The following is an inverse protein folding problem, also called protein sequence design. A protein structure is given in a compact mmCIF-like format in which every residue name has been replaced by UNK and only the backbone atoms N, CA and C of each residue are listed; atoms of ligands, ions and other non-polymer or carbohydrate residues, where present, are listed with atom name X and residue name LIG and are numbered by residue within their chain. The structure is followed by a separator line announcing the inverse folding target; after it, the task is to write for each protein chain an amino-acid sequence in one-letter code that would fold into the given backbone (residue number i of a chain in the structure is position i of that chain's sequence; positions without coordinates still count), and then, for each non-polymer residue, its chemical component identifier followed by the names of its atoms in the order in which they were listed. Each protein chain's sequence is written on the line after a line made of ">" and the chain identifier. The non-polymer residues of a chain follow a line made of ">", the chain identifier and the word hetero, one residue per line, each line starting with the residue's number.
data_IF_248386413518
#
_entry.id   IF_248386413518
#
_cell.length_a   1.000
_cell.length_b   1.000
_cell.length_c   1.000
_cell.angle_alpha   90.00
_cell.angle_beta   90.00
_cell.angle_gamma   90.00
#
_symmetry.space_group_name_H-M   'P 1'
#
loop_
_entity.id
_entity.type
_entity.pdbx_description
1 polymer ?
#
# COMPACT_ATOMS: atom_id res chain seq x y z
N UNK A 1 -40.72 4.41 -9.26
CA UNK A 1 -40.51 4.10 -7.58
C UNK A 1 -40.64 5.22 -6.65
N UNK A 2 -41.37 6.19 -6.00
CA UNK A 2 -40.63 7.56 -5.68
C UNK A 2 -39.87 7.45 -4.21
N UNK A 3 -40.53 6.13 -4.03
CA UNK A 3 -39.43 6.39 -2.19
C UNK A 3 -38.21 5.54 -2.35
N UNK A 4 -37.99 4.82 -3.60
CA UNK A 4 -36.68 4.62 -3.73
C UNK A 4 -35.52 5.13 -4.50
N UNK A 5 -35.80 6.40 -5.37
CA UNK A 5 -35.48 7.26 -5.88
C UNK A 5 -35.20 8.38 -4.83
N UNK A 6 -35.81 8.90 -3.61
CA UNK A 6 -36.28 9.25 -2.76
C UNK A 6 -35.18 9.01 -1.76
N UNK A 7 -34.88 7.79 -1.37
CA UNK A 7 -34.15 7.54 -0.33
C UNK A 7 -32.65 6.99 -0.87
N UNK A 8 -31.86 7.10 -2.01
CA UNK A 8 -30.62 7.15 -2.96
C UNK A 8 -30.19 8.91 -2.89
N UNK A 9 -31.21 9.41 -2.95
CA UNK A 9 -31.15 10.67 -3.05
C UNK A 9 -30.85 11.44 -1.67
N UNK A 10 -31.60 10.64 -0.64
CA UNK A 10 -31.66 11.13 0.87
C UNK A 10 -30.25 11.24 1.37
N UNK A 11 -29.77 10.03 0.83
CA UNK A 11 -28.50 9.40 1.48
C UNK A 11 -26.92 9.73 0.74
N UNK A 12 -27.31 10.66 -0.24
CA UNK A 12 -26.11 10.55 -1.85
C UNK A 12 -25.87 9.37 -2.40
N UNK A 13 -26.32 8.50 -2.29
CA UNK A 13 -26.02 7.02 -2.95
C UNK A 13 -25.82 7.10 -4.22
N UNK A 14 -25.04 6.96 -4.89
CA UNK A 14 -24.94 6.84 -6.46
C UNK A 14 -24.58 5.12 -6.60
N UNK A 15 -25.14 4.67 -7.60
CA UNK A 15 -25.25 3.32 -7.75
C UNK A 15 -23.90 2.69 -7.92
N UNK A 16 -22.81 3.55 -8.94
CA UNK A 16 -21.72 3.47 -8.61
C UNK A 16 -20.78 2.95 -8.14
N UNK A 17 -20.91 3.70 -6.54
CA UNK A 17 -20.26 3.32 -5.51
C UNK A 17 -20.90 2.37 -4.29
N UNK A 18 -21.82 1.29 -4.75
CA UNK A 18 -22.65 0.21 -4.24
C UNK A 18 -21.57 -0.44 -4.42
N UNK A 19 -20.83 -1.36 -3.40
CA UNK A 19 -20.32 -2.58 -3.02
C UNK A 19 -21.37 -3.68 -3.29
N UNK A 20 -22.57 -3.75 -1.77
CA UNK A 20 -23.69 -4.72 -1.74
C UNK A 20 -24.63 -4.45 -1.19
N UNK A 21 -25.85 -4.92 -1.05
CA UNK A 21 -26.80 -4.94 -0.24
C UNK A 21 -26.99 -5.93 0.29
N UNK A 22 -27.76 -5.75 1.87
CA UNK A 22 -27.36 -7.43 2.54
C UNK A 22 -28.64 -6.52 3.66
N UNK A 23 -29.35 -7.91 4.24
CA UNK A 23 -30.54 -8.14 4.78
C UNK A 23 -30.02 -7.99 6.62
N UNK A 24 -30.30 -6.93 7.23
CA UNK A 24 -30.19 -6.78 8.48
C UNK A 24 -30.95 -6.54 9.34
N UNK A 25 -31.93 -6.76 10.38
CA UNK A 25 -32.52 -6.67 11.41
C UNK A 25 -34.01 -6.47 10.70
N UNK A 26 -34.10 -7.12 9.75
CA UNK A 26 -35.37 -6.83 8.86
C UNK A 26 -35.50 -5.96 7.96
N UNK A 27 -33.72 -5.22 8.11
CA UNK A 27 -34.09 -3.86 6.62
C UNK A 27 -32.83 -4.48 5.67
N UNK A 28 -33.18 -3.42 4.64
CA UNK A 28 -32.09 -3.78 3.77
C UNK A 28 -31.36 -2.51 3.92
N UNK A 29 -29.61 -3.38 3.86
CA UNK A 29 -28.76 -2.13 3.96
C UNK A 29 -27.56 -2.29 2.86
N UNK A 30 -28.07 -1.03 2.30
CA UNK A 30 -26.99 -0.40 1.32
C UNK A 30 -25.56 -0.19 1.80
N UNK A 31 -24.40 -0.43 1.10
CA UNK A 31 -22.53 -0.54 1.45
C UNK A 31 -22.63 0.33 0.34
N UNK A 32 -21.92 1.46 0.51
CA UNK A 32 -21.00 1.85 -0.20
C UNK A 32 -19.51 1.49 -0.19
N UNK A 33 -18.38 2.24 -1.42
CA UNK A 33 -17.33 1.58 -1.71
C UNK A 33 -15.82 3.08 -0.65
N UNK A 34 -16.99 3.96 -0.04
CA UNK A 34 -16.78 4.69 1.39
C UNK A 34 -16.44 4.18 2.67
N UNK A 35 -17.10 3.13 2.82
CA UNK A 35 -17.81 2.47 4.16
C UNK A 35 -19.03 2.98 4.48
N UNK A 36 -19.87 3.84 4.17
CA UNK A 36 -20.87 4.21 4.49
C UNK A 36 -21.96 3.18 4.62
N UNK A 37 -22.94 2.84 5.66
CA UNK A 37 -23.91 2.20 5.19
C UNK A 37 -25.63 2.55 5.74
N UNK A 38 -26.40 2.61 4.54
CA UNK A 38 -27.83 3.19 4.54
C UNK A 38 -28.34 2.12 4.81
N UNK A 39 -29.02 2.32 5.74
CA UNK A 39 -30.34 1.24 6.14
C UNK A 39 -32.10 1.69 5.67
N UNK A 40 -32.81 0.53 4.98
CA UNK A 40 -34.23 1.51 4.26
C UNK A 40 -34.91 0.06 4.54
N UNK A 41 -36.09 -0.02 4.86
CA UNK A 41 -37.02 -0.98 4.70
C UNK A 41 -37.65 -1.32 3.52
N UNK A 42 -36.95 -0.80 2.56
CA UNK A 42 -37.26 -1.53 1.17
C UNK A 42 -37.23 -2.74 0.72
N UNK A 43 -37.66 -3.84 0.80
CA UNK A 43 -37.39 -4.87 0.32
C UNK A 43 -35.95 -5.29 -0.89
N UNK A 44 -35.42 -6.34 -0.88
CA UNK A 44 -34.42 -6.61 -1.25
C UNK A 44 -35.14 -7.29 -2.94
N UNK A 45 -36.21 -7.35 -3.16
CA UNK A 45 -36.16 -7.56 -4.33
C UNK A 45 -36.62 -6.20 -5.23
N UNK A 46 -36.92 -5.54 -4.67
CA UNK A 46 -37.19 -3.79 -5.08
C UNK A 46 -36.21 -3.11 -5.44
N UNK A 47 -35.00 -3.40 -4.77
CA UNK A 47 -33.66 -2.99 -4.34
C UNK A 47 -33.26 -3.49 -5.87
N UNK A 48 -33.42 -4.87 -5.91
CA UNK A 48 -32.84 -5.35 -7.36
C UNK A 48 -33.62 -4.83 -8.59
N UNK A 49 -34.24 -4.89 -8.82
CA UNK A 49 -35.52 -4.61 -9.80
C UNK A 49 -35.23 -2.93 -9.95
N UNK A 50 -34.40 -2.03 -9.55
CA UNK A 50 -34.28 -0.51 -9.33
C UNK A 50 -32.32 -0.52 -9.77
N UNK A 51 -31.71 -1.81 -9.61
CA UNK A 51 -30.24 -1.51 -9.80
C UNK A 51 -29.91 -2.58 -11.52
N UNK A 52 -29.16 -1.93 -12.36
CA UNK A 52 -28.37 -2.48 -13.52
C UNK A 52 -28.45 -3.89 -13.58
N UNK A 53 -28.99 -4.69 -14.26
CA UNK A 53 -28.88 -5.90 -13.52
C UNK A 53 -27.53 -6.92 -14.17
N UNK A 54 -27.18 -6.35 -15.01
CA UNK A 54 -26.05 -6.32 -15.33
C UNK A 54 -24.29 -6.63 -14.23
N UNK A 55 -24.45 -5.13 -13.65
CA UNK A 55 -23.73 -4.99 -12.61
C UNK A 55 -24.13 -5.50 -11.76
N UNK A 56 -25.45 -6.17 -10.28
CA UNK A 56 -25.62 -6.70 -9.86
C UNK A 56 -26.15 -7.87 -9.90
N UNK A 57 -25.52 -8.83 -8.87
CA UNK A 57 -25.95 -10.08 -8.95
C UNK A 57 -26.43 -10.56 -7.20
N UNK A 58 -27.60 -10.95 -7.20
CA UNK A 58 -28.54 -11.79 -5.93
C UNK A 58 -27.91 -13.14 -5.77
N UNK A 59 -27.04 -12.99 -4.94
CA UNK A 59 -26.47 -14.08 -4.45
C UNK A 59 -27.23 -15.33 -3.61
N UNK A 60 -27.97 -14.77 -2.82
CA UNK A 60 -28.86 -15.17 -1.80
C UNK A 60 -30.17 -14.17 -1.67
N UNK A 61 -30.87 -14.65 -0.59
CA UNK A 61 -31.95 -14.21 -0.16
C UNK A 61 -31.81 -12.53 0.85
N UNK A 62 -30.49 -12.48 1.31
CA UNK A 62 -30.35 -11.72 2.32
C UNK A 62 -28.92 -10.97 1.63
N UNK A 63 -28.46 -10.93 0.43
CA UNK A 63 -27.27 -10.56 0.22
C UNK A 63 -26.90 -10.31 -1.99
N UNK A 64 -26.92 -9.28 -1.89
CA UNK A 64 -27.42 -8.78 -3.02
C UNK A 64 -25.56 -7.99 -3.45
N UNK A 65 -24.74 -8.05 -4.40
CA UNK A 65 -23.39 -7.60 -4.56
C UNK A 65 -23.30 -7.21 -5.99
N UNK A 66 -22.03 -6.33 -6.05
CA UNK A 66 -21.29 -5.63 -7.62
C UNK A 66 -20.75 -6.60 -7.84
N UNK A 67 -20.99 -7.20 -9.21
CA UNK A 67 -20.56 -7.58 -9.72
C UNK A 67 -18.48 -7.82 -9.71
N UNK A 68 -18.71 -6.64 -10.44
CA UNK A 68 -16.90 -5.91 -10.76
C UNK A 68 -16.29 -5.49 -9.18
N UNK A 69 -16.98 -5.88 -8.42
CA UNK A 69 -16.40 -5.61 -7.05
C UNK A 69 -15.87 -6.87 -6.40
N UNK A 70 -16.83 -7.52 -6.54
CA UNK A 70 -16.15 -8.97 -6.20
C UNK A 70 -14.76 -9.48 -6.21
N UNK A 71 -14.14 -9.39 -4.96
CA UNK A 71 -12.47 -9.90 -4.75
C UNK A 71 -12.02 -11.12 -4.68
N UNK A 72 -13.21 -12.46 -4.82
CA UNK A 72 -13.07 -13.83 -4.59
C UNK A 72 -14.16 -14.64 -4.63
N UNK A 73 -14.79 -15.45 -5.32
CA UNK A 73 -15.92 -16.58 -4.99
C UNK A 73 -14.93 -17.67 -4.14
N UNK A 74 -15.07 -18.54 -3.15
CA UNK A 74 -14.76 -19.77 -3.30
C UNK A 74 -15.33 -20.82 -3.54
N UNK A 75 -15.00 -22.47 -3.44
CA UNK A 75 -15.58 -23.29 -4.12
C UNK A 75 -16.73 -23.87 -3.77
N UNK A 76 -16.72 -23.39 -2.84
CA UNK A 76 -18.16 -23.49 -1.57
C UNK A 76 -19.20 -22.17 -1.60
N UNK A 77 -19.10 -21.38 -2.67
CA UNK A 77 -19.87 -20.27 -3.01
C UNK A 77 -19.82 -19.03 -1.66
N UNK A 78 -18.57 -19.04 -1.28
CA UNK A 78 -18.62 -17.49 -0.45
C UNK A 78 -18.04 -16.15 -1.44
N UNK A 79 -18.83 -15.03 -1.35
CA UNK A 79 -18.05 -14.21 -1.94
C UNK A 79 -17.30 -13.29 -1.04
N UNK A 80 -16.42 -12.93 -1.38
CA UNK A 80 -15.98 -11.77 -0.46
C UNK A 80 -15.41 -10.79 -1.11
N UNK A 81 -15.84 -9.43 -0.55
CA UNK A 81 -15.69 -8.16 -1.29
C UNK A 81 -14.56 -7.49 -0.82
N UNK A 82 -14.29 -6.08 -1.27
CA UNK A 82 -13.05 -5.09 -1.02
C UNK A 82 -12.76 -4.66 0.36
N UNK A 83 -13.62 -4.50 1.38
CA UNK A 83 -13.96 -4.34 2.61
C UNK A 83 -13.68 -5.32 3.63
N UNK A 84 -13.12 -6.79 2.97
CA UNK A 84 -13.48 -8.01 3.58
C UNK A 84 -14.60 -8.72 3.69
N UNK A 85 -15.73 -7.65 3.57
CA UNK A 85 -16.80 -8.54 4.00
C UNK A 85 -17.60 -10.09 3.49
N UNK A 86 -18.05 -11.01 4.05
CA UNK A 86 -18.33 -12.08 3.16
C UNK A 86 -19.63 -12.39 2.97
N UNK A 87 -20.20 -12.88 1.72
CA UNK A 87 -21.49 -13.44 2.03
C UNK A 87 -21.81 -14.68 1.37
N UNK A 88 -22.31 -15.43 1.81
CA UNK A 88 -22.84 -16.93 1.61
C UNK A 88 -23.84 -17.03 0.40
N UNK A 89 -23.29 -17.53 -0.50
CA UNK A 89 -24.44 -17.88 -1.89
C UNK A 89 -25.41 -19.23 -1.43
N UNK A 90 -26.62 -19.25 -2.48
CA UNK A 90 -27.27 -20.16 -2.25
C UNK A 90 -26.62 -21.38 -2.16
N UNK A 91 -26.22 -22.43 -1.29
CA UNK A 91 -26.03 -23.99 -1.46
C UNK A 91 -26.71 -24.80 -2.69
N UNK A 92 -27.82 -24.52 -2.91
CA UNK A 92 -28.61 -25.02 -3.93
C UNK A 92 -28.05 -24.31 -5.55
N UNK A 93 -27.45 -23.61 -5.56
CA UNK A 93 -26.62 -23.15 -6.64
C UNK A 93 -25.37 -23.04 -6.59
N UNK A 94 -24.80 -23.59 -6.25
CA UNK A 94 -23.24 -24.09 -6.35
C UNK A 94 -22.55 -24.27 -7.37
N UNK A 95 -23.44 -24.75 -8.26
CA UNK A 95 -22.68 -25.22 -10.54
C UNK A 95 -23.03 -23.17 -10.83
N UNK A 96 -24.26 -22.71 -10.16
CA UNK A 96 -23.75 -21.32 -10.94
C UNK A 96 -22.91 -20.53 -10.33
N UNK A 97 -22.42 -20.54 -8.83
CA UNK A 97 -21.53 -19.99 -8.23
C UNK A 97 -19.80 -20.03 -8.87
N UNK A 98 -20.13 -21.38 -8.96
CA UNK A 98 -18.76 -22.30 -9.75
C UNK A 98 -18.72 -21.99 -11.32
N UNK A 99 -19.59 -21.44 -11.88
CA UNK A 99 -19.76 -20.77 -13.28
C UNK A 99 -19.29 -19.52 -13.12
N UNK A 100 -19.36 -18.65 -12.46
CA UNK A 100 -19.56 -17.12 -12.08
C UNK A 100 -17.45 -17.11 -11.47
N UNK A 101 -17.63 -18.14 -10.85
CA UNK A 101 -16.01 -18.04 -10.60
C UNK A 101 -14.91 -18.33 -11.78
N UNK A 102 -15.34 -19.07 -12.21
CA UNK A 102 -14.72 -19.38 -13.45
C UNK A 102 -14.79 -18.32 -14.92
N UNK A 103 -16.26 -17.63 -15.26
CA UNK A 103 -15.86 -16.58 -15.52
C UNK A 103 -15.48 -15.10 -15.58
N UNK A 104 -15.34 -15.15 -14.33
CA UNK A 104 -14.35 -13.90 -13.12
C UNK A 104 -12.66 -14.35 -13.20
N UNK A 105 -12.72 -15.69 -14.27
CA UNK A 105 -10.80 -16.08 -13.63
C UNK A 105 -10.49 -16.12 -12.80
N UNK A 106 -11.07 -16.30 -11.52
CA UNK A 106 -10.66 -16.57 -9.97
C UNK A 106 -10.27 -18.00 -9.96
N UNK A 107 -10.54 -19.07 -11.03
CA UNK A 107 -9.93 -19.97 -10.67
C UNK A 107 -8.49 -20.50 -12.24
N UNK A 108 -8.17 -19.37 -12.52
CA UNK A 108 -7.25 -19.15 -13.17
C UNK A 108 -5.90 -19.24 -12.17
N UNK A 109 -4.65 -20.14 -12.70
CA UNK A 109 -3.79 -19.94 -12.28
C UNK A 109 -3.66 -18.73 -11.37
N UNK A 110 -2.86 -18.37 -9.90
CA UNK A 110 -1.92 -16.89 -9.87
C UNK A 110 -1.31 -17.12 -11.46
N UNK A 111 -1.45 -15.68 -11.93
CA UNK A 111 -0.83 -15.52 -13.27
C UNK A 111 0.52 -15.75 -12.91
N UNK A 112 1.40 -16.72 -13.42
CA UNK A 112 2.52 -17.19 -13.10
C UNK A 112 3.53 -15.93 -13.75
N UNK A 113 3.85 -15.55 -12.58
CA UNK A 113 4.86 -14.03 -12.61
C UNK A 113 5.47 -14.16 -13.70
N UNK A 114 5.21 -13.23 -15.08
CA UNK A 114 6.11 -13.60 -16.06
C UNK A 114 7.55 -12.95 -15.10
N UNK A 115 8.99 -13.91 -14.90
CA UNK A 115 9.44 -13.56 -14.21
C UNK A 115 10.22 -12.42 -14.72
N UNK A 116 9.77 -11.29 -14.29
CA UNK A 116 10.06 -10.13 -14.31
C UNK A 116 11.52 -10.17 -13.47
N UNK A 117 12.71 -9.98 -14.45
CA UNK A 117 14.11 -9.80 -14.09
C UNK A 117 14.22 -9.05 -13.20
N UNK A 118 15.29 -9.68 -11.73
CA UNK A 118 15.12 -9.32 -10.51
C UNK A 118 15.52 -7.91 -10.86
N UNK A 119 14.58 -6.64 -10.08
CA UNK A 119 15.08 -5.41 -9.93
C UNK A 119 16.41 -4.97 -9.38
N UNK A 120 16.81 -4.19 -9.72
CA UNK A 120 18.40 -3.78 -9.40
C UNK A 120 17.75 -3.14 -7.87
N UNK A 121 18.58 -2.74 -6.87
CA UNK A 121 18.90 -2.33 -5.30
C UNK A 121 17.80 -1.13 -5.80
N UNK A 122 18.00 -0.08 -6.75
CA UNK A 122 17.92 1.03 -6.98
C UNK A 122 16.04 1.11 -7.34
N UNK A 123 16.27 0.00 -8.51
CA UNK A 123 14.42 0.02 -8.95
C UNK A 123 13.67 -0.62 -7.48
N UNK A 124 14.38 -1.31 -6.97
CA UNK A 124 13.44 -1.50 -5.94
C UNK A 124 12.77 -0.22 -4.82
N UNK A 125 14.35 0.50 -4.91
CA UNK A 125 13.60 1.63 -4.05
C UNK A 125 12.86 2.87 -4.40
N UNK A 126 12.08 2.50 -5.97
CA UNK A 126 10.99 3.29 -6.27
C UNK A 126 9.82 3.21 -5.36
N UNK A 127 9.35 2.01 -4.84
CA UNK A 127 8.06 1.85 -3.67
C UNK A 127 8.45 3.07 -2.55
N UNK A 128 9.38 3.48 -2.15
CA UNK A 128 10.20 3.91 -1.13
C UNK A 128 9.76 5.65 -1.15
N UNK A 129 9.53 5.88 -2.75
CA UNK A 129 9.40 7.29 -3.34
C UNK A 129 9.07 8.04 -2.41
N UNK A 130 7.37 8.30 -1.67
CA UNK A 130 6.36 8.73 -1.18
C UNK A 130 6.49 8.21 -0.20
N UNK A 131 7.20 7.60 0.37
CA UNK A 131 7.03 7.13 2.21
C UNK A 131 7.53 8.18 2.86
N UNK A 132 6.59 8.86 4.05
CA UNK A 132 6.41 9.79 4.75
C UNK A 132 7.41 9.38 5.72
N UNK A 133 8.46 8.70 5.92
CA UNK A 133 9.54 8.45 6.14
C UNK A 133 11.03 8.69 5.44
N UNK A 134 11.65 9.72 6.31
CA UNK A 134 13.22 9.78 5.55
C UNK A 134 14.28 8.76 5.36
N UNK A 135 14.53 8.44 4.15
CA UNK A 135 15.17 7.08 4.43
C UNK A 135 16.10 7.25 2.63
N UNK A 136 17.64 6.78 3.25
CA UNK A 136 18.63 6.98 1.91
C UNK A 136 18.99 5.92 2.02
N UNK A 137 19.82 5.64 0.73
CA UNK A 137 21.04 4.39 0.68
C UNK A 137 22.19 5.24 0.51
N UNK A 138 23.25 4.84 1.18
CA UNK A 138 24.48 5.46 0.64
C UNK A 138 25.88 4.50 0.55
N UNK A 139 26.62 4.56 -0.63
CA UNK A 139 27.67 3.42 -0.92
C UNK A 139 29.08 3.81 -0.32
N UNK A 140 29.61 3.00 0.07
CA UNK A 140 30.92 2.93 0.71
C UNK A 140 31.91 3.00 -0.35
N UNK A 141 32.67 4.42 -0.45
CA UNK A 141 33.59 4.38 -1.46
C UNK A 141 34.85 4.51 -0.80
N UNK A 142 36.14 3.57 -1.32
CA UNK A 142 37.40 4.01 -1.21
C UNK A 142 38.30 4.49 -1.51
N UNK A 143 39.50 4.90 -0.89
CA UNK A 143 40.65 6.00 -1.97
C UNK A 143 41.64 4.65 -2.78
N UNK A 144 42.39 5.43 -3.21
CA UNK A 144 43.31 4.69 -3.62
C UNK A 144 44.26 3.79 -2.91
N UNK A 145 44.08 3.41 -2.10
CA UNK A 145 44.63 2.93 -0.97
C UNK A 145 43.84 1.87 -0.16
N UNK A 146 42.70 1.61 -0.58
CA UNK A 146 41.99 0.63 0.05
C UNK A 146 40.90 1.33 1.40
N UNK A 147 41.06 2.35 1.82
CA UNK A 147 40.76 2.80 2.81
C UNK A 147 38.72 3.46 2.49
N UNK A 148 38.33 2.90 3.33
CA UNK A 148 36.59 3.73 3.40
C UNK A 148 36.74 5.20 3.90
N UNK A 149 36.84 6.08 2.41
CA UNK A 149 37.23 7.68 2.54
C UNK A 149 35.50 8.19 3.00
N UNK A 150 34.93 7.36 2.28
CA UNK A 150 33.71 8.76 1.98
C UNK A 150 32.33 7.78 1.62
N UNK A 151 31.46 8.56 1.53
CA UNK A 151 29.90 7.60 0.82
C UNK A 151 28.93 8.37 -0.02
N UNK A 152 29.10 7.73 -0.69
CA UNK A 152 27.81 8.31 -1.56
C UNK A 152 26.36 8.06 -1.83
N UNK A 153 26.30 9.43 -1.78
CA UNK A 153 24.18 8.91 -2.11
C UNK A 153 24.26 8.38 -3.56
N UNK A 154 23.34 6.90 -3.77
CA UNK A 154 22.85 6.49 -4.61
C UNK A 154 21.10 6.01 -4.46
N UNK A 155 20.48 6.80 -3.55
CA UNK A 155 18.86 7.20 -3.61
C UNK A 155 18.52 7.26 -1.88
N UNK A 156 17.80 8.44 -2.02
CA UNK A 156 16.83 9.71 -1.31
C UNK A 156 15.72 9.79 -1.63
N UNK A 157 14.34 9.46 -0.53
CA UNK A 157 13.13 9.66 -0.96
C UNK A 157 13.17 10.62 -1.13
N UNK A 158 11.92 11.41 -0.90
CA UNK A 158 11.17 12.98 -0.87
C UNK A 158 11.11 13.52 0.24
N UNK A 159 10.81 12.59 1.49
CA UNK A 159 10.92 12.49 2.75
C UNK A 159 12.03 13.16 3.29
N UNK A 160 13.66 12.70 2.59
CA UNK A 160 14.86 13.39 3.01
C UNK A 160 14.89 14.48 3.18
N UNK A 161 14.14 15.32 1.85
CA UNK A 161 14.71 17.02 1.94
C UNK A 161 13.73 17.65 2.74
N UNK A 162 12.51 17.22 3.30
CA UNK A 162 12.06 17.86 4.39
C UNK A 162 12.41 17.53 5.56
N UNK A 163 13.54 15.69 5.98
CA UNK A 163 14.36 16.27 6.81
C UNK A 163 15.55 16.92 7.31
N UNK A 164 15.96 17.06 6.09
CA UNK A 164 17.36 17.69 6.00
C UNK A 164 17.70 19.22 5.40
N UNK A 165 16.56 19.76 5.02
CA UNK A 165 16.31 20.65 4.04
C UNK A 165 17.27 20.63 2.93
N UNK A 166 17.76 20.16 2.80
CA UNK A 166 18.93 19.95 1.45
C UNK A 166 17.70 19.02 0.40
N UNK A 167 17.47 19.84 -1.29
CA UNK A 167 16.96 18.87 -2.42
C UNK A 167 17.58 17.47 -2.58
N UNK A 168 16.66 16.57 -2.48
CA UNK A 168 17.22 15.28 -3.06
C UNK A 168 18.38 15.47 -4.28
N UNK A 169 18.34 16.75 -5.38
CA UNK A 169 19.04 16.66 -6.75
C UNK A 169 20.38 17.24 -6.02
N UNK A 170 20.45 17.41 -5.08
CA UNK A 170 21.85 18.03 -4.39
C UNK A 170 22.35 17.02 -3.43
N UNK A 171 21.54 16.10 -3.25
CA UNK A 171 22.26 15.03 -2.72
C UNK A 171 22.92 14.02 -3.46
N UNK A 172 21.85 13.49 -3.85
CA UNK A 172 21.99 12.02 -5.23
C UNK A 172 23.32 12.48 -5.80
N UNK A 173 24.19 10.97 -6.06
CA UNK A 173 25.35 11.05 -6.44
C UNK A 173 26.51 11.77 -6.14
N UNK A 174 26.43 12.92 -4.98
CA UNK A 174 27.46 13.38 -4.17
C UNK A 174 27.94 12.70 -2.65
N UNK A 175 29.17 13.53 -2.32
CA UNK A 175 29.74 12.84 -1.69
C UNK A 175 29.05 13.13 -0.09
N UNK A 176 29.21 12.51 0.93
CA UNK A 176 28.22 12.48 2.07
C UNK A 176 28.65 14.26 2.74
N UNK A 177 30.37 13.93 2.38
CA UNK A 177 31.08 15.99 2.74
C UNK A 177 30.73 16.88 2.11
N UNK A 178 30.47 16.28 1.12
CA UNK A 178 30.22 17.14 0.07
C UNK A 178 28.90 18.21 0.68
N UNK A 179 27.78 17.40 0.92
CA UNK A 179 26.25 17.27 1.04
C UNK A 179 26.55 18.23 2.35
N UNK A 180 27.32 17.53 3.63
CA UNK A 180 27.12 17.45 4.93
C UNK A 180 28.76 17.89 5.41
N UNK A 181 29.25 19.26 5.24
CA UNK A 181 30.49 19.81 5.06
C UNK A 181 30.31 19.59 7.24
N UNK A 182 29.58 19.28 7.84
CA UNK A 182 30.13 19.69 8.89
C UNK A 182 29.92 17.90 9.54
N UNK A 183 29.43 17.25 8.87
CA UNK A 183 29.48 15.70 9.18
C UNK A 183 30.26 15.22 10.08
N UNK A 184 29.84 14.43 11.33
CA UNK A 184 31.01 13.89 12.29
C UNK A 184 31.24 12.65 11.68
N UNK A 185 32.54 12.91 12.17
CA UNK A 185 33.35 11.90 11.20
C UNK A 185 33.53 10.92 12.31
N UNK A 186 32.59 10.55 13.06
CA UNK A 186 32.30 9.46 14.24
C UNK A 186 31.11 8.32 13.14
N UNK A 187 30.60 8.91 11.99
CA UNK A 187 29.65 7.94 11.36
C UNK A 187 29.98 7.24 10.08
N UNK A 188 31.10 7.91 10.09
CA UNK A 188 32.12 6.93 8.83
C UNK A 188 31.87 5.46 9.44
N UNK A 189 32.92 5.58 10.92
CA UNK A 189 33.36 4.20 11.44
C UNK A 189 31.71 3.29 11.21
N UNK A 190 30.75 3.78 11.84
CA UNK A 190 29.23 3.61 11.96
C UNK A 190 28.82 2.70 10.98
N UNK A 191 28.91 3.58 9.45
CA UNK A 191 28.30 3.18 8.55
C UNK A 191 29.04 2.28 7.63
N UNK A 192 30.18 2.45 7.51
CA UNK A 192 31.36 1.44 7.13
C UNK A 192 31.18 0.20 7.68
N UNK A 193 30.85 0.19 9.23
CA UNK A 193 30.89 -1.33 9.45
C UNK A 193 29.46 -1.73 9.18
N UNK A 194 28.77 -1.34 8.74
CA UNK A 194 27.08 -1.32 8.53
C UNK A 194 27.67 -2.42 7.05
N UNK A 195 28.06 -0.98 6.08
CA UNK A 195 28.17 -1.81 4.89
C UNK A 195 28.99 -2.51 4.86
N UNK A 196 30.01 -2.71 5.46
CA UNK A 196 31.11 -3.77 5.21
C UNK A 196 30.83 -5.34 5.94
N UNK A 197 30.11 -5.29 6.99
CA UNK A 197 30.04 -6.41 8.07
C UNK A 197 28.79 -6.52 8.12
N UNK A 198 27.47 -6.20 7.74
CA UNK A 198 25.70 -6.04 7.52
C UNK A 198 25.48 -6.16 8.90
N UNK A 199 25.98 -5.34 10.08
CA UNK A 199 25.79 -5.50 11.17
C UNK A 199 24.24 -4.24 10.84
N UNK A 200 23.26 -4.35 12.12
CA UNK A 200 22.45 -3.34 12.36
C UNK A 200 23.18 -2.50 13.73
N UNK A 201 23.03 -1.29 13.02
CA UNK A 201 23.49 0.20 14.31
C UNK A 201 22.29 0.85 14.11
N UNK A 202 22.26 1.71 15.52
CA UNK A 202 21.19 2.86 15.61
C UNK A 202 21.91 3.74 16.24
N UNK A 203 21.57 5.05 15.17
CA UNK A 203 22.45 5.98 15.74
C UNK A 203 21.29 7.77 16.11
N UNK A 204 22.10 8.38 17.09
CA UNK A 204 21.46 9.50 17.79
C UNK A 204 22.16 10.58 17.47
N UNK A 205 22.05 11.48 16.53
CA UNK A 205 22.56 12.86 16.12
C UNK A 205 21.66 13.80 16.45
N UNK A 206 22.59 15.40 16.55
CA UNK A 206 21.98 16.56 16.29
C UNK A 206 21.50 16.44 14.79
N UNK A 207 20.81 17.11 13.84
CA UNK A 207 20.96 17.97 12.63
C UNK A 207 20.63 19.68 12.70
N UNK A 208 21.93 20.18 12.59
CA UNK A 208 21.73 21.32 12.57
C UNK A 208 21.07 22.31 11.61
N UNK A 209 20.76 21.58 10.34
CA UNK A 209 19.99 21.78 9.56
C UNK A 209 18.62 22.18 9.77
N UNK A 210 17.82 21.24 10.71
CA UNK A 210 16.83 21.37 11.29
C UNK A 210 16.28 21.73 12.42
N UNK A 211 17.73 21.43 13.34
CA UNK A 211 17.70 21.82 15.16
C UNK A 211 16.84 21.46 15.81
N UNK A 212 17.68 19.84 15.08
CA UNK A 212 16.48 18.82 16.45
C UNK A 212 17.81 17.56 16.48
N UNK A 213 17.38 16.84 17.27
CA UNK A 213 17.79 15.56 17.25
C UNK A 213 17.03 14.41 16.31
N UNK A 214 17.89 13.67 15.83
CA UNK A 214 17.89 12.71 15.04
C UNK A 214 17.75 11.09 15.31
N UNK A 215 17.34 10.35 15.25
CA UNK A 215 17.55 9.17 15.63
C UNK A 215 17.75 8.08 14.04
N UNK A 216 18.83 7.65 13.78
CA UNK A 216 18.94 7.18 12.74
C UNK A 216 19.14 5.49 12.85
N UNK A 217 18.53 4.75 11.89
CA UNK A 217 18.90 3.47 12.19
C UNK A 217 19.22 3.04 10.91
N UNK A 218 20.13 2.18 10.64
CA UNK A 218 20.94 1.71 9.84
C UNK A 218 21.23 -0.16 9.20
N UNK A 219 21.41 -0.22 8.21
CA UNK A 219 21.46 -1.86 7.90
C UNK A 219 21.84 -1.87 6.63
N UNK A 220 22.28 -3.08 6.20
CA UNK A 220 22.66 -3.11 4.91
C UNK A 220 21.96 -3.70 3.79
N UNK A 221 21.72 -2.97 3.01
CA UNK A 221 20.42 -3.52 2.17
C UNK A 221 21.71 -4.32 1.01
N UNK A 222 22.39 -4.19 0.81
CA UNK A 222 23.31 -5.14 -0.25
C UNK A 222 25.12 -4.95 0.32
N UNK A 223 25.84 -5.56 0.12
CA UNK A 223 27.39 -5.53 0.13
C UNK A 223 28.19 -4.25 -0.12
N UNK A 224 28.83 -3.30 0.25
CA UNK A 224 28.96 -1.96 0.26
C UNK A 224 28.44 -0.62 0.29
N UNK A 225 26.81 -1.12 0.92
CA UNK A 225 25.47 -0.15 0.77
C UNK A 225 25.43 -0.02 2.68
N UNK A 226 24.71 1.35 2.72
CA UNK A 226 24.26 1.47 3.91
C UNK A 226 22.98 1.96 3.65
N UNK A 227 21.99 1.63 4.71
CA UNK A 227 20.33 2.22 4.36
C UNK A 227 19.82 2.84 5.43
N UNK A 228 19.85 3.98 5.82
CA UNK A 228 19.52 4.94 6.63
C UNK A 228 17.99 5.16 6.67
N UNK A 229 17.39 5.30 7.73
CA UNK A 229 15.95 5.37 8.21
C UNK A 229 16.48 7.11 9.33
N UNK A 230 15.73 7.87 9.13
CA UNK A 230 16.19 9.24 9.89
C UNK A 230 14.82 9.71 9.98
N UNK A 231 14.96 9.44 11.71
CA UNK A 231 13.64 10.10 12.65
C UNK A 231 13.99 10.93 13.54
N UNK A 232 12.96 12.32 13.26
CA UNK A 232 13.15 13.53 14.19
C UNK A 232 12.57 13.04 15.27
N UNK A 233 13.23 13.93 16.37
CA UNK A 233 13.04 13.83 17.47
C UNK A 233 11.15 15.37 17.35
N UNK A 234 10.50 14.83 18.21
CA UNK A 234 9.40 15.47 17.89
C UNK A 234 9.67 16.83 18.53
#
# INVERSE_FOLDING_TARGET
>A
MPDLERFFKRHHIEVENILYIYHRDRKSVVCSASGEEAASTIPMHELLAFLPEEEFLSISRNAIVRRDKILNISKDGVYTMPDGKTFQGRTRYLSTHRRLRKEMHFDAPLPQIEVLPPLSLFEKCSILDDMPVAYCVIELVFDADGHGVDFVFRYCNKHMEVVEGIPVEEMLNRSFYEVFKNGDRKWLIAYADVALNGVQRTLHDYSPEIDKNLTIYCYQPQPGYCACVLVPAE
#
